data_IF_081217817012
#
_entry.id   IF_081217817012
#
_cell.length_a   1.000
_cell.length_b   1.000
_cell.length_c   1.000
_cell.angle_alpha   90.00
_cell.angle_beta   90.00
_cell.angle_gamma   90.00
#
_symmetry.space_group_name_H-M   'P 1'
#
loop_
_entity.id
_entity.type
_entity.pdbx_description
1 polymer ?
#
# COMPACT_ATOMS: atom_id res chain seq x y z
N UNK A 1 6.82 11.71 -30.50
CA UNK A 1 8.39 10.48 -31.02
C UNK A 1 9.05 9.88 -30.63
N UNK A 2 9.76 9.05 -31.70
CA UNK A 2 10.35 7.09 -31.71
C UNK A 2 11.01 7.72 -29.86
N UNK A 3 10.24 6.46 -29.33
CA UNK A 3 11.33 6.35 -27.92
C UNK A 3 12.62 5.70 -28.24
N UNK A 4 13.53 6.14 -27.48
CA UNK A 4 14.60 5.05 -28.38
C UNK A 4 14.30 3.42 -27.50
N UNK A 5 14.79 2.61 -27.61
CA UNK A 5 14.89 1.19 -27.41
C UNK A 5 15.69 0.40 -26.87
N UNK A 6 16.83 1.44 -26.75
CA UNK A 6 18.33 0.74 -26.35
C UNK A 6 17.99 1.01 -24.49
N UNK A 7 18.29 -0.30 -23.66
CA UNK A 7 18.90 -0.23 -22.44
C UNK A 7 20.07 0.15 -21.84
N UNK A 8 20.40 1.14 -21.63
CA UNK A 8 21.90 1.05 -20.83
C UNK A 8 21.76 0.79 -18.99
N UNK A 9 22.55 -0.36 -18.95
CA UNK A 9 22.76 -0.99 -17.71
C UNK A 9 23.83 -0.38 -17.25
N UNK A 10 24.20 -0.48 -16.08
CA UNK A 10 25.34 -0.43 -15.04
C UNK A 10 26.38 -1.80 -15.25
N UNK A 11 27.66 -1.57 -15.62
CA UNK A 11 28.62 -2.89 -15.35
C UNK A 11 28.10 -4.27 -14.86
N UNK A 12 27.57 -3.60 -13.27
CA UNK A 12 27.56 -4.72 -12.46
C UNK A 12 25.80 -5.85 -12.68
N UNK A 13 25.12 -4.61 -13.36
CA UNK A 13 23.85 -4.87 -13.48
C UNK A 13 23.93 -5.84 -15.14
N UNK A 14 24.94 -5.44 -15.52
CA UNK A 14 24.99 -5.70 -17.44
C UNK A 14 25.46 -7.40 -16.61
N UNK A 15 26.29 -7.33 -15.77
CA UNK A 15 26.94 -8.88 -15.82
C UNK A 15 26.16 -9.81 -15.42
N UNK A 16 24.88 -9.18 -14.40
CA UNK A 16 24.05 -10.15 -13.86
C UNK A 16 22.94 -10.62 -15.06
N UNK A 17 22.99 -9.72 -15.69
CA UNK A 17 21.62 -9.77 -16.50
C UNK A 17 22.48 -10.96 -17.93
N UNK A 18 23.44 -10.92 -18.42
CA UNK A 18 24.40 -11.51 -19.42
C UNK A 18 24.22 -13.09 -18.66
N UNK A 19 24.06 -13.55 -17.21
CA UNK A 19 24.79 -14.77 -16.88
C UNK A 19 23.05 -15.31 -16.32
N UNK A 20 22.23 -14.84 -16.38
CA UNK A 20 20.73 -14.77 -16.33
C UNK A 20 20.72 -15.36 -17.54
N UNK A 21 21.30 -14.50 -18.92
CA UNK A 21 20.98 -14.87 -20.22
C UNK A 21 21.59 -16.16 -20.61
N UNK A 22 22.54 -16.08 -19.82
CA UNK A 22 23.28 -18.07 -20.26
C UNK A 22 22.63 -18.81 -19.51
N UNK A 23 22.53 -18.66 -18.14
CA UNK A 23 21.20 -19.84 -17.69
C UNK A 23 20.24 -19.74 -18.32
N UNK A 24 19.52 -18.80 -19.00
CA UNK A 24 18.09 -19.27 -19.53
C UNK A 24 18.50 -19.72 -21.02
N UNK A 25 19.89 -19.29 -21.19
CA UNK A 25 19.56 -20.43 -23.14
C UNK A 25 19.14 -18.96 -24.14
N UNK A 26 18.69 -17.87 -23.78
CA UNK A 26 18.47 -17.03 -24.08
C UNK A 26 19.23 -16.35 -25.25
N UNK A 27 19.05 -16.52 -26.72
CA UNK A 27 19.86 -15.61 -27.84
C UNK A 27 19.69 -14.29 -27.81
N UNK A 28 18.63 -13.74 -27.31
CA UNK A 28 17.95 -12.05 -27.39
C UNK A 28 17.52 -11.69 -25.56
N UNK A 29 18.64 -11.01 -25.51
CA UNK A 29 18.50 -10.39 -24.19
C UNK A 29 16.73 -9.53 -23.90
N UNK A 30 16.09 -9.65 -25.18
CA UNK A 30 15.13 -9.02 -25.52
C UNK A 30 13.61 -9.57 -24.46
N UNK A 31 14.19 -11.80 -24.35
CA UNK A 31 13.67 -12.67 -24.19
C UNK A 31 14.19 -12.78 -22.98
N UNK A 32 14.91 -12.50 -22.05
CA UNK A 32 15.41 -12.39 -20.89
C UNK A 32 14.46 -11.37 -19.95
N UNK A 33 14.52 -9.96 -20.85
CA UNK A 33 13.95 -8.82 -19.98
C UNK A 33 12.25 -9.46 -19.62
N UNK A 34 11.84 -9.75 -21.04
CA UNK A 34 10.46 -10.64 -20.80
C UNK A 34 10.13 -11.56 -19.81
N UNK A 35 11.04 -12.22 -19.50
CA UNK A 35 10.99 -13.33 -18.72
C UNK A 35 11.53 -12.52 -17.10
N UNK A 36 12.15 -11.71 -17.09
CA UNK A 36 12.20 -11.05 -16.08
C UNK A 36 11.03 -10.17 -15.64
N UNK A 37 10.21 -9.86 -16.31
CA UNK A 37 8.54 -9.08 -16.11
C UNK A 37 7.62 -9.73 -15.91
N UNK A 38 7.89 -11.40 -16.09
CA UNK A 38 7.17 -12.21 -15.99
C UNK A 38 6.90 -12.82 -14.39
N UNK A 39 8.31 -13.24 -13.95
CA UNK A 39 8.75 -13.88 -13.23
C UNK A 39 8.18 -12.37 -11.99
N UNK A 40 8.98 -11.25 -12.13
CA UNK A 40 8.56 -10.05 -11.58
C UNK A 40 6.97 -9.85 -11.15
N UNK A 41 6.15 -10.37 -11.89
CA UNK A 41 4.63 -10.07 -12.11
C UNK A 41 3.82 -10.43 -10.47
N UNK A 42 4.57 -11.51 -10.25
CA UNK A 42 3.83 -12.06 -9.26
C UNK A 42 4.28 -10.99 -7.80
N UNK A 43 5.48 -10.61 -7.65
CA UNK A 43 5.63 -9.68 -6.70
C UNK A 43 5.56 -8.39 -7.53
N UNK A 44 4.96 -8.21 -8.75
CA UNK A 44 4.78 -6.09 -8.71
C UNK A 44 2.90 -6.62 -8.01
N UNK A 45 2.03 -7.85 -8.46
CA UNK A 45 1.07 -8.04 -7.55
C UNK A 45 0.82 -7.92 -6.51
N UNK A 46 1.90 -8.36 -5.73
CA UNK A 46 1.85 -8.53 -4.53
C UNK A 46 2.07 -6.55 -3.73
N UNK A 47 3.46 -5.94 -4.75
CA UNK A 47 3.50 -4.41 -4.29
C UNK A 47 2.38 -3.66 -3.96
N UNK A 48 1.66 -3.96 -5.16
CA UNK A 48 0.27 -3.10 -5.65
C UNK A 48 -0.68 -3.24 -4.60
N UNK A 49 -0.88 -4.58 -4.27
CA UNK A 49 -1.83 -4.82 -3.44
C UNK A 49 -2.00 -3.94 -1.76
N UNK A 50 -0.01 -4.22 -1.78
CA UNK A 50 0.64 -3.36 -0.33
C UNK A 50 0.50 -1.59 -0.40
N UNK A 51 0.39 -1.16 -1.84
CA UNK A 51 0.70 0.08 -1.87
C UNK A 51 -0.97 1.00 -1.48
N UNK A 52 -1.50 0.09 -1.41
CA UNK A 52 -3.06 0.09 -1.30
C UNK A 52 -3.69 0.24 0.47
N UNK A 53 -3.23 0.46 1.21
CA UNK A 53 -3.41 0.38 2.51
C UNK A 53 -3.12 1.90 3.09
N UNK A 54 -4.19 2.63 3.24
CA UNK A 54 -3.90 3.63 3.55
C UNK A 54 -3.04 3.46 5.34
N UNK A 55 -2.27 4.24 5.47
CA UNK A 55 -1.82 4.17 7.00
C UNK A 55 -2.72 5.15 7.93
N UNK A 56 -3.30 3.89 8.38
CA UNK A 56 -4.35 4.57 9.58
C UNK A 56 -3.51 4.78 10.94
N UNK A 57 -2.64 5.48 10.53
CA UNK A 57 -2.27 6.17 11.99
C UNK A 57 -3.82 7.04 12.16
N UNK A 58 -4.61 6.55 12.83
CA UNK A 58 -6.27 7.18 14.02
C UNK A 58 -5.36 7.02 15.16
N UNK A 59 -4.74 8.10 15.73
CA UNK A 59 -4.51 7.93 17.43
C UNK A 59 -4.99 9.56 17.80
N UNK A 60 -6.27 9.10 17.52
CA UNK A 60 -6.84 10.43 18.52
C UNK A 60 -7.65 10.23 19.77
N UNK A 61 -7.44 11.26 20.81
CA UNK A 61 -7.74 11.60 22.24
C UNK A 61 -6.87 12.05 23.29
N UNK A 62 -6.76 13.07 23.21
CA UNK A 62 -6.77 14.10 24.57
C UNK A 62 -7.35 14.75 25.03
N UNK A 63 -8.58 14.00 25.67
CA UNK A 63 -9.38 15.08 26.17
C UNK A 63 -9.30 16.16 27.13
N UNK A 64 -10.10 17.18 27.65
CA UNK A 64 -9.41 18.05 28.27
C UNK A 64 -9.12 19.25 28.53
N UNK A 65 -10.19 20.75 28.42
CA UNK A 65 -10.48 21.08 29.45
C UNK A 65 -11.97 21.19 29.76
N UNK A 66 -12.77 21.23 30.76
CA UNK A 66 -13.86 21.24 31.09
C UNK A 66 -14.12 22.93 31.82
N UNK A 67 -15.07 23.57 31.12
CA UNK A 67 -15.28 25.01 31.78
C UNK A 67 -16.92 24.65 31.62
N UNK A 68 -17.78 24.59 32.71
CA UNK A 68 -18.87 24.62 32.84
C UNK A 68 -19.29 26.28 32.76
N UNK A 69 -20.39 26.42 31.75
CA UNK A 69 -21.04 28.07 32.18
C UNK A 69 -22.54 27.75 31.88
N UNK A 70 -22.99 27.54 33.60
CA UNK A 70 -24.43 27.79 33.93
C UNK A 70 -25.81 28.33 33.17
N UNK A 71 -26.81 26.92 33.09
CA UNK A 71 -27.93 27.06 32.82
C UNK A 71 -28.95 26.60 33.75
N UNK A 72 -29.62 27.12 34.31
CA UNK A 72 -30.99 26.95 34.94
C UNK A 72 -31.94 25.53 34.40
N UNK A 73 -32.17 24.52 35.76
CA UNK A 73 -33.40 23.51 35.34
C UNK A 73 -34.92 24.18 34.98
N UNK A 74 -35.51 23.33 34.14
CA UNK A 74 -36.57 22.48 34.99
C UNK A 74 -37.49 21.45 34.95
N UNK A 75 -37.52 20.92 35.52
CA UNK A 75 -38.28 19.90 35.87
C UNK A 75 -39.33 19.25 34.64
N UNK A 76 -39.31 17.84 33.91
CA UNK A 76 -40.58 17.32 34.67
C UNK A 76 -40.84 15.57 33.83
N UNK A 77 -41.33 15.12 34.43
CA UNK A 77 -41.79 13.63 34.12
C UNK A 77 -40.71 12.35 33.23
N UNK A 78 -40.57 11.45 34.11
CA UNK A 78 -41.54 9.98 34.79
C UNK A 78 -41.79 9.21 33.41
N UNK A 79 -41.29 8.22 33.06
CA UNK A 79 -42.16 7.09 33.28
C UNK A 79 -40.68 5.39 33.04
N UNK A 80 -40.75 5.05 34.38
CA UNK A 80 -40.03 3.88 33.91
C UNK A 80 -41.13 2.68 33.24
N UNK A 81 -40.82 1.77 32.45
CA UNK A 81 -41.49 0.46 31.74
C UNK A 81 -40.22 0.12 30.61
N UNK A 82 -39.45 -1.52 31.17
CA UNK A 82 -40.01 -2.57 31.68
C UNK A 82 -39.56 -3.33 30.28
N UNK A 83 -38.76 -4.07 30.07
CA UNK A 83 -39.05 -5.76 29.78
C UNK A 83 -37.66 -6.24 30.47
N UNK A 84 -38.23 -7.59 31.39
CA UNK A 84 -37.61 -8.44 31.87
C UNK A 84 -37.46 -9.68 31.00
N UNK A 85 -36.57 -10.40 30.98
CA UNK A 85 -36.52 -11.39 30.85
C UNK A 85 -35.03 -11.54 29.50
#
# INVERSE_FOLDING_TARGET
GPRDRRMRLSLDVARSFFDLQDMLGFDKASKTVRWLLTMSKAAISELATTASKPDATSSGGGGSSSRASRGPIPSSKISPQSLLM
#
